data_IF_172694887605
#
_entry.id   IF_172694887605
#
_cell.length_a   1.000
_cell.length_b   1.000
_cell.length_c   1.000
_cell.angle_alpha   90.00
_cell.angle_beta   90.00
_cell.angle_gamma   90.00
#
_symmetry.space_group_name_H-M   'P 1'
#
loop_
_entity.id
_entity.type
_entity.pdbx_description
1 polymer ?
#
# COMPACT_ATOMS: atom_id res chain seq x y z
N UNK A 1 37.46 103.65 -14.81
CA UNK A 1 36.96 102.99 -13.15
C UNK A 1 35.29 102.81 -13.33
N UNK A 2 35.13 101.67 -12.43
CA UNK A 2 34.19 100.95 -12.12
C UNK A 2 33.35 100.12 -13.50
N UNK A 3 34.07 99.06 -12.89
CA UNK A 3 33.49 97.57 -12.36
C UNK A 3 32.83 96.49 -13.06
N UNK A 4 32.83 95.78 -13.87
CA UNK A 4 32.31 94.47 -13.80
C UNK A 4 32.01 94.08 -12.48
N UNK A 5 31.06 93.67 -12.70
CA UNK A 5 30.30 92.51 -12.00
C UNK A 5 29.12 91.62 -12.48
N UNK A 6 29.30 91.17 -13.31
CA UNK A 6 28.62 89.54 -13.69
C UNK A 6 28.37 88.47 -12.14
N UNK A 7 27.19 88.28 -12.32
CA UNK A 7 27.15 87.47 -10.86
C UNK A 7 27.08 86.09 -11.52
N UNK A 8 28.69 86.09 -11.37
CA UNK A 8 29.32 84.31 -11.71
C UNK A 8 28.77 84.29 -10.06
N UNK A 9 27.56 83.48 -9.87
CA UNK A 9 26.61 83.06 -8.75
C UNK A 9 27.86 81.41 -8.89
N UNK A 10 29.27 81.51 -8.83
CA UNK A 10 29.75 80.56 -8.67
C UNK A 10 29.81 80.04 -7.23
N UNK A 11 28.79 78.15 -7.51
CA UNK A 11 28.19 77.75 -5.98
C UNK A 11 28.37 77.68 -5.03
N UNK A 12 27.16 77.02 -4.60
CA UNK A 12 26.00 76.86 -2.81
C UNK A 12 25.21 78.13 -2.59
N UNK A 13 24.36 78.08 -3.72
CA UNK A 13 23.10 78.70 -3.00
C UNK A 13 22.94 77.34 -2.08
N UNK A 14 22.82 77.59 -0.44
CA UNK A 14 22.57 77.16 0.39
C UNK A 14 20.69 77.69 1.24
N UNK A 15 20.17 77.14 0.16
CA UNK A 15 18.91 77.29 0.49
C UNK A 15 18.05 76.17 1.52
N UNK A 16 17.72 76.41 3.23
CA UNK A 16 17.29 75.64 3.77
C UNK A 16 16.21 74.57 3.52
N UNK A 17 15.50 75.46 3.13
CA UNK A 17 14.04 74.78 2.90
C UNK A 17 13.53 75.91 1.31
N UNK A 18 13.11 75.00 0.60
CA UNK A 18 12.06 75.63 -0.69
C UNK A 18 10.42 75.12 -0.48
N UNK A 19 9.66 75.68 -0.13
CA UNK A 19 8.34 75.79 -0.33
C UNK A 19 8.10 75.95 -1.77
N UNK A 20 7.65 74.84 -2.22
CA UNK A 20 7.08 75.37 -3.64
C UNK A 20 5.14 75.04 -3.19
N UNK A 21 4.21 75.91 -3.76
CA UNK A 21 3.18 75.99 -3.08
C UNK A 21 2.36 76.06 -4.80
N UNK A 22 1.30 74.97 -5.14
CA UNK A 22 0.88 74.53 -6.43
C UNK A 22 1.64 74.56 -7.70
N UNK A 23 0.48 73.89 -8.47
CA UNK A 23 0.28 73.02 -9.63
C UNK A 23 1.25 71.50 -9.72
N UNK A 24 1.30 70.68 -10.52
CA UNK A 24 1.86 69.62 -10.82
C UNK A 24 3.27 70.16 -10.80
N UNK A 25 4.36 69.77 -10.00
CA UNK A 25 5.26 69.98 -10.07
C UNK A 25 6.36 68.91 -11.15
N UNK A 26 6.80 69.00 -11.97
CA UNK A 26 7.72 68.45 -12.82
C UNK A 26 9.01 68.51 -12.67
N UNK A 27 9.75 67.40 -12.30
CA UNK A 27 11.14 67.48 -12.34
C UNK A 27 11.98 66.34 -13.00
N UNK A 28 12.67 66.91 -14.19
CA UNK A 28 13.84 65.83 -15.07
C UNK A 28 14.38 64.87 -14.64
N UNK A 29 15.36 65.61 -12.83
CA UNK A 29 16.18 64.81 -12.49
C UNK A 29 15.97 65.77 -11.10
N UNK A 30 16.11 64.27 -10.29
CA UNK A 30 16.38 64.77 -9.05
C UNK A 30 17.16 64.03 -8.16
N UNK A 31 18.24 64.90 -7.49
CA UNK A 31 19.93 64.16 -7.29
C UNK A 31 19.58 64.46 -5.48
N UNK A 32 19.17 64.05 -4.68
CA UNK A 32 18.66 63.66 -3.49
C UNK A 32 19.08 62.78 -2.48
N UNK A 33 20.09 63.07 -1.10
CA UNK A 33 20.64 61.86 -0.46
C UNK A 33 19.37 60.89 -0.04
N UNK A 34 18.17 61.78 0.09
CA UNK A 34 17.08 61.23 0.92
C UNK A 34 15.67 61.74 0.43
N UNK A 35 14.61 61.01 -0.32
CA UNK A 35 13.58 61.86 -0.63
C UNK A 35 12.46 60.92 0.29
N UNK A 36 11.53 61.63 1.00
CA UNK A 36 10.14 61.49 1.60
C UNK A 36 9.29 62.12 1.44
N UNK A 37 8.21 61.37 1.34
CA UNK A 37 6.75 61.87 0.98
C UNK A 37 6.02 61.66 2.36
N UNK A 38 5.41 62.36 2.56
CA UNK A 38 4.34 62.68 3.87
C UNK A 38 3.19 63.06 3.55
N UNK A 39 2.59 62.81 2.42
CA UNK A 39 1.08 62.81 1.85
C UNK A 39 0.26 61.37 1.91
N UNK A 40 -1.14 61.79 2.31
CA UNK A 40 -1.87 60.09 2.02
C UNK A 40 -2.20 59.44 1.00
N UNK A 41 -1.33 60.47 -0.06
CA UNK A 41 -1.92 59.72 -1.76
C UNK A 41 -0.35 58.23 -2.06
N UNK A 42 0.33 58.25 -1.44
CA UNK A 42 1.61 57.39 -1.67
C UNK A 42 2.45 58.13 -2.87
N UNK A 43 3.70 56.90 -3.31
CA UNK A 43 4.46 57.27 -3.96
C UNK A 43 4.36 56.57 -5.36
N UNK A 44 4.01 57.30 -6.18
CA UNK A 44 3.59 56.79 -7.58
C UNK A 44 4.99 56.66 -8.58
N UNK A 45 5.98 55.53 -8.75
CA UNK A 45 6.63 55.74 -9.35
C UNK A 45 6.65 55.53 -10.78
N UNK A 46 6.55 55.92 -11.62
CA UNK A 46 5.95 55.41 -12.79
C UNK A 46 7.24 56.05 -14.04
N UNK A 47 7.56 54.32 -14.33
CA UNK A 47 8.50 53.90 -15.18
C UNK A 47 7.88 54.31 -16.72
N UNK A 48 8.03 55.40 -17.61
CA UNK A 48 7.69 54.84 -18.89
C UNK A 48 7.99 54.49 -19.90
N UNK A 49 9.04 53.46 -19.65
CA UNK A 49 10.03 53.00 -20.29
C UNK A 49 11.48 51.97 -19.64
N UNK A 50 11.52 51.96 -18.55
CA UNK A 50 12.22 50.99 -17.98
C UNK A 50 12.18 50.53 -16.86
N UNK A 51 12.80 49.39 -16.31
CA UNK A 51 12.79 48.90 -14.72
C UNK A 51 12.80 49.61 -13.72
N UNK A 52 12.20 49.63 -12.48
CA UNK A 52 12.71 50.16 -11.60
C UNK A 52 14.07 49.59 -11.07
N UNK A 53 14.92 49.78 -10.34
CA UNK A 53 16.33 49.34 -10.47
C UNK A 53 16.30 50.45 -9.37
N UNK A 54 16.84 49.39 -8.36
CA UNK A 54 17.20 49.41 -6.44
C UNK A 54 18.32 49.19 -6.52
N UNK A 55 19.31 50.31 -6.93
CA UNK A 55 20.90 49.85 -6.55
C UNK A 55 20.82 49.79 -4.96
N UNK A 56 20.37 49.57 -4.26
CA UNK A 56 20.24 49.17 -2.82
C UNK A 56 20.32 48.28 -2.11
N UNK A 57 20.65 48.09 -0.81
CA UNK A 57 21.19 47.17 -0.12
C UNK A 57 19.92 45.91 0.31
N UNK A 58 18.89 46.08 0.21
CA UNK A 58 17.79 45.59 0.96
C UNK A 58 16.14 46.62 0.69
N UNK A 59 15.29 46.28 0.01
CA UNK A 59 13.79 46.82 0.25
C UNK A 59 13.12 46.46 0.87
N UNK A 60 12.67 47.53 2.07
CA UNK A 60 11.79 46.93 2.84
C UNK A 60 10.39 47.51 2.55
N UNK A 61 9.89 46.45 2.92
CA UNK A 61 8.46 46.51 2.50
C UNK A 61 6.56 46.96 3.67
N UNK A 62 7.21 46.73 4.95
CA UNK A 62 6.52 47.50 5.93
C UNK A 62 7.31 48.56 6.92
N UNK A 63 6.37 48.50 7.90
CA UNK A 63 6.72 49.90 9.06
C UNK A 63 7.38 49.10 9.96
N UNK A 64 7.54 48.36 10.11
CA UNK A 64 8.84 47.78 11.76
C UNK A 64 9.47 47.15 11.12
N UNK A 65 10.15 46.78 9.78
CA UNK A 65 10.63 46.94 8.97
C UNK A 65 11.26 44.92 9.38
N UNK A 66 10.56 44.39 9.34
CA UNK A 66 11.26 43.11 9.21
C UNK A 66 10.27 41.74 8.17
N UNK A 67 10.09 42.94 7.36
CA UNK A 67 9.53 42.06 5.85
C UNK A 67 10.57 42.93 4.99
N UNK A 68 11.44 42.53 4.52
CA UNK A 68 12.18 42.88 3.20
C UNK A 68 12.48 42.13 1.93
N UNK A 69 13.41 42.41 0.83
CA UNK A 69 13.36 41.72 -0.22
C UNK A 69 15.08 42.27 -0.49
N UNK A 70 16.34 41.35 -0.53
CA UNK A 70 17.77 41.86 -0.30
C UNK A 70 17.77 40.62 -1.88
N UNK A 71 19.30 41.13 -2.87
CA UNK A 71 19.59 40.45 -3.51
C UNK A 71 21.45 40.82 -3.64
N UNK A 72 22.20 39.69 -3.50
CA UNK A 72 23.30 39.90 -3.58
C UNK A 72 24.00 40.02 -5.26
N UNK A 73 25.06 39.95 -5.45
CA UNK A 73 25.86 39.86 -6.64
C UNK A 73 25.75 38.91 -7.18
N UNK A 74 25.24 37.87 -6.48
CA UNK A 74 25.59 36.55 -6.87
C UNK A 74 24.00 36.21 -7.63
N UNK A 75 23.65 36.56 -7.67
CA UNK A 75 21.91 35.97 -8.18
C UNK A 75 20.91 35.34 -6.81
N UNK A 76 21.39 35.50 -5.70
CA UNK A 76 20.89 35.12 -4.83
C UNK A 76 19.73 36.67 -4.42
N UNK A 77 18.39 35.89 -4.17
CA UNK A 77 17.90 37.09 -3.58
C UNK A 77 16.97 36.00 -2.78
N UNK A 78 17.15 36.74 -1.57
CA UNK A 78 16.64 37.00 0.28
C UNK A 78 15.22 37.21 0.64
N UNK A 79 14.24 36.72 0.51
CA UNK A 79 13.24 37.37 1.35
C UNK A 79 12.96 36.99 2.78
N UNK A 80 12.85 38.12 3.24
CA UNK A 80 12.91 37.82 5.15
C UNK A 80 11.49 38.48 5.22
N UNK A 81 10.36 37.59 6.25
CA UNK A 81 9.41 37.40 6.67
C UNK A 81 9.72 37.74 8.66
N UNK A 82 9.26 38.66 8.56
CA UNK A 82 9.51 38.38 10.66
C UNK A 82 10.58 38.40 11.01
N UNK A 83 11.92 38.80 10.00
CA UNK A 83 12.88 38.97 10.78
C UNK A 83 13.41 37.74 10.71
N UNK A 84 13.55 36.81 9.87
CA UNK A 84 14.12 35.75 8.95
C UNK A 84 13.82 35.18 7.85
N UNK A 85 14.82 34.43 7.43
CA UNK A 85 14.79 34.62 5.62
C UNK A 85 14.24 33.12 5.53
N UNK A 86 13.19 33.46 5.61
CA UNK A 86 11.69 32.58 4.87
C UNK A 86 12.01 32.16 3.23
N UNK A 87 12.79 32.08 2.10
CA UNK A 87 12.56 31.81 1.09
C UNK A 87 14.07 32.52 0.31
N UNK A 88 14.72 31.48 0.10
CA UNK A 88 16.20 32.34 -0.94
C UNK A 88 15.97 31.67 -2.37
N UNK A 89 15.88 32.47 -3.37
CA UNK A 89 16.18 31.89 -4.53
C UNK A 89 17.24 32.62 -5.02
N UNK A 90 17.90 31.23 -5.58
CA UNK A 90 18.88 31.48 -6.84
C UNK A 90 18.70 31.79 -7.89
N UNK A 91 19.69 31.92 -9.06
CA UNK A 91 19.14 31.91 -10.28
C UNK A 91 18.98 30.32 -10.47
N UNK A 92 19.27 29.42 -9.64
CA UNK A 92 19.18 28.13 -10.31
C UNK A 92 17.97 27.17 -9.46
N UNK A 93 17.70 27.75 -7.97
CA UNK A 93 16.36 27.57 -7.90
C UNK A 93 15.45 28.32 -6.98
N UNK A 94 14.36 28.65 -7.48
CA UNK A 94 12.69 28.52 -6.77
C UNK A 94 11.93 28.09 -7.93
N UNK A 95 11.11 27.56 -7.62
CA UNK A 95 10.02 27.35 -7.78
C UNK A 95 9.63 27.08 -9.27
N UNK A 96 9.51 25.53 -9.21
CA UNK A 96 10.10 24.99 -10.99
C UNK A 96 9.27 24.20 -11.62
N UNK A 97 8.89 25.45 -12.97
CA UNK A 97 7.39 25.38 -13.97
C UNK A 97 7.03 26.56 -14.24
N UNK A 98 7.31 26.84 -15.40
CA UNK A 98 7.64 26.20 -17.28
C UNK A 98 9.37 26.20 -17.53
N UNK A 99 9.80 25.16 -17.70
CA UNK A 99 10.22 24.75 -19.05
C UNK A 99 11.78 24.52 -19.02
N UNK A 100 12.14 23.38 -18.38
CA UNK A 100 13.26 22.72 -18.95
C UNK A 100 14.14 21.92 -17.90
N UNK A 101 14.20 22.10 -16.06
CA UNK A 101 14.50 20.56 -15.80
C UNK A 101 13.78 20.41 -14.71
N UNK A 102 13.85 18.98 -14.46
CA UNK A 102 13.20 17.81 -14.19
C UNK A 102 13.30 17.37 -13.03
N UNK A 103 13.80 18.03 -11.85
CA UNK A 103 14.26 17.41 -10.30
C UNK A 103 14.13 19.11 -9.69
N UNK A 104 13.10 18.55 -7.89
CA UNK A 104 13.34 19.71 -6.96
C UNK A 104 14.59 18.79 -5.50
N UNK A 105 15.18 19.74 -5.88
CA UNK A 105 16.19 19.29 -4.57
C UNK A 105 16.03 19.94 -3.08
N UNK A 106 15.68 19.09 -2.46
CA UNK A 106 15.08 19.35 -1.21
C UNK A 106 16.39 19.66 0.33
N UNK A 107 16.91 18.93 -0.04
CA UNK A 107 18.97 19.44 0.95
C UNK A 107 20.19 18.75 0.26
N UNK A 108 20.95 19.19 0.79
CA UNK A 108 22.53 18.58 0.37
C UNK A 108 22.83 17.27 1.56
N UNK A 109 22.52 17.60 2.96
CA UNK A 109 22.64 17.08 3.55
C UNK A 109 21.77 16.30 4.94
N UNK A 110 20.93 15.74 4.26
CA UNK A 110 20.00 14.62 4.75
C UNK A 110 19.46 14.49 6.44
N UNK A 111 17.88 15.61 6.05
CA UNK A 111 16.86 14.78 6.99
C UNK A 111 15.84 15.71 6.34
N UNK A 112 15.37 16.32 4.70
CA UNK A 112 14.33 16.77 4.31
C UNK A 112 13.19 15.75 4.14
N UNK A 113 12.27 16.26 4.08
CA UNK A 113 11.11 15.62 4.43
C UNK A 113 9.89 16.34 4.05
N UNK A 114 9.14 15.67 3.08
CA UNK A 114 7.72 16.47 2.90
C UNK A 114 6.52 16.00 3.88
N UNK A 115 6.06 17.01 4.66
CA UNK A 115 4.87 16.39 5.88
C UNK A 115 3.94 17.43 5.47
N UNK A 116 2.49 17.08 5.89
CA UNK A 116 1.22 17.60 6.32
C UNK A 116 1.62 17.23 7.49
N UNK A 117 1.14 17.99 8.39
CA UNK A 117 1.10 18.04 10.15
C UNK A 117 -0.09 17.50 10.56
N UNK A 118 -1.53 17.72 9.83
CA UNK A 118 -2.62 17.43 10.20
C UNK A 118 -3.21 16.09 9.79
N UNK A 119 -4.44 16.25 9.40
CA UNK A 119 -4.88 15.06 8.73
C UNK A 119 -5.28 14.91 7.23
N UNK A 120 -4.07 15.91 6.22
CA UNK A 120 -4.49 16.32 5.09
C UNK A 120 -3.62 15.13 4.33
N UNK A 121 -3.92 14.93 3.07
CA UNK A 121 -3.13 14.04 2.48
C UNK A 121 -1.93 14.40 1.47
N UNK A 122 -1.01 13.88 1.40
CA UNK A 122 0.16 14.19 0.79
C UNK A 122 0.03 13.49 -0.54
N UNK A 123 -0.57 13.91 -2.01
CA UNK A 123 -0.90 13.64 -2.83
C UNK A 123 0.49 13.71 -4.19
N UNK A 124 0.96 12.05 -4.17
CA UNK A 124 1.74 11.78 -5.43
C UNK A 124 0.83 11.86 -6.73
N UNK A 125 0.67 12.35 -7.54
CA UNK A 125 0.11 12.22 -8.82
C UNK A 125 1.22 11.71 -9.87
N UNK A 126 1.65 10.43 -10.90
CA UNK A 126 2.38 10.35 -11.51
C UNK A 126 1.66 10.12 -12.94
N UNK A 127 2.04 10.70 -13.79
CA UNK A 127 1.17 10.38 -15.37
C UNK A 127 1.82 9.74 -16.47
N UNK A 128 0.87 9.00 -17.12
CA UNK A 128 1.12 8.00 -18.29
C UNK A 128 2.03 6.51 -17.58
N UNK A 129 3.06 6.57 -18.27
CA UNK A 129 3.66 5.23 -17.63
C UNK A 129 4.99 5.42 -16.69
N UNK A 130 4.89 6.49 -15.71
CA UNK A 130 5.84 7.10 -15.01
C UNK A 130 6.14 6.01 -13.54
N UNK A 131 6.94 6.04 -12.80
CA UNK A 131 7.42 4.84 -11.99
C UNK A 131 7.87 5.73 -10.59
N UNK A 132 7.01 5.41 -9.33
CA UNK A 132 7.59 5.69 -8.35
C UNK A 132 7.89 4.78 -7.45
N UNK A 133 9.87 5.65 -7.34
CA UNK A 133 11.05 4.90 -7.31
C UNK A 133 11.54 5.51 -6.17
N UNK A 134 12.33 4.36 -5.36
CA UNK A 134 13.08 4.94 -4.06
C UNK A 134 13.97 3.99 -3.71
N UNK A 135 15.34 4.18 -3.94
CA UNK A 135 16.87 3.74 -4.08
C UNK A 135 17.00 3.72 -2.47
N UNK A 136 16.28 3.92 -2.00
CA UNK A 136 17.01 4.02 -0.50
C UNK A 136 17.15 2.67 -0.37
N UNK A 137 17.94 2.13 0.94
CA UNK A 137 17.65 0.73 1.25
C UNK A 137 16.35 0.02 2.05
N UNK A 138 15.34 0.96 2.45
CA UNK A 138 14.25 0.46 3.09
C UNK A 138 13.13 1.71 2.66
N UNK A 139 11.45 1.07 2.64
CA UNK A 139 10.46 1.68 2.56
C UNK A 139 9.51 1.43 3.42
N UNK A 140 9.44 2.43 4.58
CA UNK A 140 8.52 2.19 5.43
C UNK A 140 6.87 2.93 5.69
N UNK A 141 6.31 2.19 4.92
CA UNK A 141 4.77 2.23 5.01
C UNK A 141 4.53 1.95 6.77
N UNK A 142 3.72 2.78 7.69
CA UNK A 142 2.96 2.68 8.64
C UNK A 142 1.50 2.98 8.04
N UNK A 143 0.95 2.34 7.09
CA UNK A 143 0.04 2.84 6.77
C UNK A 143 -1.23 1.69 7.17
N UNK A 144 -2.72 2.23 7.46
CA UNK A 144 -3.83 0.94 8.06
C UNK A 144 -4.30 0.40 6.65
N UNK A 145 -3.80 0.96 5.81
CA UNK A 145 -4.62 0.35 4.36
C UNK A 145 -3.28 0.63 3.32
N UNK A 146 -3.10 -0.40 2.50
CA UNK A 146 -2.08 -0.26 1.24
C UNK A 146 -3.24 -0.65 -0.09
N UNK A 147 -3.63 0.03 -0.77
CA UNK A 147 -4.07 -0.33 -2.08
C UNK A 147 -3.56 0.20 -3.23
N UNK A 148 -3.48 -0.78 -4.15
CA UNK A 148 -2.15 -0.80 -5.14
C UNK A 148 -2.75 -0.89 -6.11
N UNK A 149 -4.39 -0.88 -7.27
CA UNK A 149 -4.74 -0.59 -8.00
C UNK A 149 -6.31 -0.95 -8.09
N UNK A 150 -7.22 -0.68 -9.09
CA UNK A 150 -8.57 -0.66 -9.59
C UNK A 150 -8.65 -1.96 -10.54
N UNK A 151 -7.69 -2.00 -11.38
CA UNK A 151 -7.57 -2.82 -12.49
C UNK A 151 -6.78 -3.31 -13.34
N UNK A 152 -6.49 -4.92 -12.50
CA UNK A 152 -5.47 -5.64 -13.57
C UNK A 152 -4.22 -6.03 -12.64
N UNK A 153 -3.73 -6.65 -11.95
CA UNK A 153 -2.39 -7.08 -11.51
C UNK A 153 -1.40 -6.44 -10.78
N UNK A 154 -1.55 -5.96 -9.31
CA UNK A 154 -0.76 -5.85 -8.54
C UNK A 154 0.48 -7.15 -8.20
N UNK A 155 1.61 -6.63 -8.82
CA UNK A 155 2.86 -7.49 -8.34
C UNK A 155 3.46 -7.84 -7.27
N UNK A 156 3.71 -7.90 -6.25
CA UNK A 156 5.09 -7.70 -5.24
C UNK A 156 6.17 -8.45 -5.66
N UNK A 157 7.47 -8.30 -6.21
CA UNK A 157 8.30 -9.73 -6.39
C UNK A 157 10.02 -9.14 -6.53
N UNK A 158 10.66 -9.61 -5.98
CA UNK A 158 11.97 -9.65 -5.70
C UNK A 158 12.42 -10.22 -7.54
N UNK A 159 13.88 -9.17 -8.12
CA UNK A 159 14.25 -9.91 -9.10
C UNK A 159 15.55 -10.64 -8.82
N UNK A 160 15.49 -10.74 -7.16
CA UNK A 160 16.67 -11.83 -7.20
C UNK A 160 16.01 -12.84 -6.20
N UNK A 161 16.93 -13.81 -5.78
CA UNK A 161 16.31 -15.21 -4.96
C UNK A 161 16.12 -14.72 -3.66
N UNK A 162 15.34 -13.55 -3.43
CA UNK A 162 15.30 -12.93 -1.91
C UNK A 162 13.60 -13.07 -1.80
N UNK A 163 13.79 -13.40 0.13
CA UNK A 163 12.60 -13.85 0.62
C UNK A 163 11.54 -12.65 0.54
N UNK A 164 10.30 -12.95 0.39
CA UNK A 164 9.25 -11.79 0.69
C UNK A 164 8.66 -12.76 2.24
N UNK A 165 9.02 -11.92 3.01
CA UNK A 165 8.10 -12.12 4.62
C UNK A 165 7.05 -11.33 4.93
N UNK A 166 6.07 -11.75 4.79
CA UNK A 166 4.62 -11.58 5.58
C UNK A 166 4.46 -12.01 6.79
N UNK A 167 4.90 -10.78 7.71
CA UNK A 167 4.43 -11.12 9.36
C UNK A 167 3.45 -10.65 9.80
N UNK A 168 2.13 -11.32 10.10
CA UNK A 168 0.71 -11.07 10.25
C UNK A 168 0.59 -10.82 12.14
N UNK A 169 -0.22 -10.53 12.42
CA UNK A 169 -0.35 -9.62 13.66
C UNK A 169 -0.32 -10.83 15.04
N UNK A 170 -0.24 -11.22 15.81
CA UNK A 170 -0.18 -12.52 16.89
C UNK A 170 -1.28 -13.00 17.38
N UNK A 171 -2.95 -12.00 17.26
CA UNK A 171 -3.90 -12.60 17.60
C UNK A 171 -4.82 -12.65 16.28
N UNK A 172 -4.80 -11.87 15.39
CA UNK A 172 -5.71 -12.36 14.26
C UNK A 172 -4.86 -11.59 12.52
N UNK A 173 -4.26 -11.92 12.94
CA UNK A 173 -3.56 -11.62 11.62
C UNK A 173 -3.83 -12.93 10.45
N UNK A 174 -4.60 -12.81 9.20
CA UNK A 174 -4.56 -13.43 8.40
C UNK A 174 -4.15 -12.91 7.07
N UNK A 175 -3.51 -13.85 6.24
CA UNK A 175 -3.03 -13.88 4.68
C UNK A 175 -4.42 -14.72 4.42
N UNK A 176 -5.21 -13.50 3.70
CA UNK A 176 -6.61 -13.79 2.63
C UNK A 176 -6.17 -13.98 1.55
N UNK A 177 -6.47 -14.80 0.56
CA UNK A 177 -6.98 -14.20 -1.18
C UNK A 177 -8.57 -14.74 -0.93
N UNK A 178 -9.02 -14.03 -1.48
CA UNK A 178 -10.63 -13.67 -1.49
C UNK A 178 -10.86 -14.03 -2.68
N UNK A 179 -10.41 -14.20 -3.78
CA UNK A 179 -10.83 -14.42 -4.97
C UNK A 179 -9.57 -14.57 -5.63
N UNK A 180 -9.71 -16.06 -6.73
CA UNK A 180 -8.96 -16.90 -7.30
C UNK A 180 -7.47 -17.64 -6.67
N UNK A 181 -6.72 -17.79 -7.13
CA UNK A 181 -5.83 -19.23 -6.69
C UNK A 181 -4.72 -18.69 -6.52
N UNK A 182 -4.57 -19.29 -4.89
CA UNK A 182 -3.30 -19.63 -4.55
C UNK A 182 -1.79 -20.46 -4.86
N UNK A 183 -1.05 -19.99 -5.65
CA UNK A 183 0.20 -20.87 -6.32
C UNK A 183 1.08 -21.03 -5.17
N UNK A 184 1.68 -21.83 -4.41
CA UNK A 184 3.24 -22.03 -3.65
C UNK A 184 4.33 -23.37 -4.78
N UNK A 185 4.99 -22.69 -4.98
CA UNK A 185 5.51 -23.14 -6.07
C UNK A 185 5.88 -22.97 -7.45
N UNK A 186 6.70 -23.47 -8.24
CA UNK A 186 6.90 -23.45 -9.70
C UNK A 186 6.09 -24.50 -10.59
N UNK A 187 5.64 -25.24 -10.32
CA UNK A 187 5.41 -26.70 -11.04
C UNK A 187 4.22 -25.85 -11.40
N UNK A 188 3.40 -26.75 -12.54
CA UNK A 188 2.33 -27.06 -12.97
C UNK A 188 1.03 -27.19 -12.76
N UNK A 189 -0.22 -26.74 -12.61
CA UNK A 189 -1.08 -27.53 -11.64
C UNK A 189 -1.45 -28.27 -12.38
N UNK A 190 -1.58 -29.83 -11.90
CA UNK A 190 -2.23 -31.31 -12.83
C UNK A 190 -3.41 -31.10 -12.69
N UNK A 191 -4.63 -30.13 -12.33
CA UNK A 191 -5.89 -30.14 -12.78
C UNK A 191 -5.89 -29.34 -12.75
N UNK A 192 -7.17 -28.43 -13.63
CA UNK A 192 -7.52 -27.47 -13.56
C UNK A 192 -7.97 -26.64 -11.82
N UNK A 193 -7.58 -25.31 -12.20
CA UNK A 193 -7.87 -24.56 -10.64
C UNK A 193 -9.40 -23.83 -11.29
N UNK A 194 -10.77 -23.76 -10.75
CA UNK A 194 -11.62 -23.35 -10.82
C UNK A 194 -12.19 -21.83 -10.18
N UNK A 195 -11.32 -21.44 -9.32
CA UNK A 195 -11.34 -20.62 -8.55
C UNK A 195 -10.59 -20.39 -7.48
N UNK A 196 -11.58 -20.57 -6.09
CA UNK A 196 -10.61 -20.14 -4.82
C UNK A 196 -9.81 -21.29 -4.34
N UNK A 197 -8.70 -21.78 -5.10
CA UNK A 197 -7.81 -23.44 -5.12
C UNK A 197 -6.82 -22.67 -4.70
N UNK A 198 -6.14 -23.71 -3.78
CA UNK A 198 -4.52 -23.35 -3.62
C UNK A 198 -3.77 -24.96 -4.31
N UNK A 199 -3.11 -24.41 -4.80
CA UNK A 199 -1.98 -25.32 -5.61
C UNK A 199 -0.65 -25.32 -4.79
N UNK A 200 -0.16 -25.98 -3.42
CA UNK A 200 0.67 -26.53 -3.15
C UNK A 200 1.75 -26.86 -4.20
N UNK A 201 2.69 -26.81 -4.95
CA UNK A 201 4.10 -27.35 -5.23
C UNK A 201 4.94 -27.75 -3.84
N UNK A 202 5.33 -29.26 -3.41
CA UNK A 202 6.00 -29.54 -1.82
C UNK A 202 5.12 -29.69 -0.94
N UNK A 203 5.71 -28.93 0.28
CA UNK A 203 5.15 -29.81 1.55
C UNK A 203 4.23 -28.59 2.04
N UNK A 204 3.31 -29.14 2.45
CA UNK A 204 2.23 -28.31 3.02
C UNK A 204 2.39 -28.49 4.73
N UNK A 205 3.43 -27.58 5.45
CA UNK A 205 3.34 -27.54 6.45
C UNK A 205 2.50 -26.70 7.62
N UNK A 206 1.41 -27.65 8.66
CA UNK A 206 0.86 -26.45 9.35
C UNK A 206 0.92 -27.17 10.67
N UNK A 207 0.95 -26.18 11.48
CA UNK A 207 1.80 -26.50 12.82
C UNK A 207 0.69 -27.66 13.90
N UNK A 208 -0.49 -27.46 13.22
CA UNK A 208 -1.88 -28.26 13.97
C UNK A 208 -2.58 -28.70 12.86
N UNK A 209 -4.10 -28.02 12.51
CA UNK A 209 -4.81 -29.36 11.36
C UNK A 209 -4.61 -28.38 10.18
N UNK A 210 -4.70 -29.40 9.10
CA UNK A 210 -5.43 -29.18 7.98
C UNK A 210 -6.82 -29.73 7.46
N UNK A 211 -7.20 -28.45 8.14
CA UNK A 211 -9.18 -28.78 7.71
C UNK A 211 -9.73 -28.93 6.17
N UNK A 212 -10.08 -29.82 6.11
CA UNK A 212 -10.69 -30.32 4.77
C UNK A 212 -12.40 -29.87 5.19
N UNK A 213 -12.64 -28.62 4.10
CA UNK A 213 -13.77 -28.58 4.35
C UNK A 213 -15.40 -29.52 5.10
N UNK A 214 -16.17 -28.75 5.90
CA UNK A 214 -16.96 -29.19 6.47
C UNK A 214 -18.15 -30.08 5.38
N UNK A 215 -18.06 -31.66 5.77
CA UNK A 215 -18.96 -32.71 5.01
C UNK A 215 -20.09 -32.91 5.96
N UNK A 216 -21.53 -32.49 5.15
CA UNK A 216 -22.54 -33.35 6.31
C UNK A 216 -22.73 -34.54 7.14
N UNK A 217 -22.70 -35.16 7.96
CA UNK A 217 -22.71 -36.35 8.43
C UNK A 217 -23.70 -37.00 8.18
N UNK A 218 -23.32 -37.93 7.81
CA UNK A 218 -24.19 -39.48 7.63
C UNK A 218 -24.39 -40.28 8.49
N UNK A 219 -25.82 -40.36 9.30
CA UNK A 219 -26.26 -41.15 9.92
C UNK A 219 -26.05 -42.71 9.77
N UNK A 220 -25.17 -44.06 9.69
CA UNK A 220 -25.50 -45.18 9.43
C UNK A 220 -26.37 -45.95 10.30
N UNK A 221 -27.09 -46.40 9.24
CA UNK A 221 -28.06 -47.43 9.53
C UNK A 221 -27.78 -48.85 8.99
N UNK A 222 -28.08 -49.95 10.00
CA UNK A 222 -27.81 -51.34 9.97
C UNK A 222 -28.07 -51.54 8.21
N UNK A 223 -27.25 -52.51 7.75
CA UNK A 223 -27.87 -52.64 6.64
C UNK A 223 -27.82 -52.13 5.23
N UNK A 224 -27.68 -50.12 5.79
CA UNK A 224 -28.46 -50.00 4.77
C UNK A 224 -27.09 -49.48 3.83
N UNK A 225 -26.34 -48.74 2.75
CA UNK A 225 -25.25 -48.56 1.77
C UNK A 225 -25.20 -47.21 2.45
N UNK A 226 -24.00 -47.22 3.22
CA UNK A 226 -23.33 -45.27 2.66
C UNK A 226 -23.49 -44.96 1.48
N UNK A 227 -23.65 -43.74 1.29
CA UNK A 227 -23.47 -43.01 0.08
C UNK A 227 -22.66 -41.88 0.60
N UNK A 228 -21.53 -42.03 0.20
CA UNK A 228 -20.76 -40.46 0.73
C UNK A 228 -20.77 -39.65 -0.28
N UNK A 229 -20.98 -38.35 0.27
CA UNK A 229 -21.23 -37.14 -0.98
C UNK A 229 -19.70 -36.38 -1.20
N UNK A 230 -18.90 -36.89 -0.73
CA UNK A 230 -17.62 -36.45 -0.96
C UNK A 230 -16.26 -36.94 -0.51
N UNK A 231 -14.88 -36.49 -0.51
CA UNK A 231 -14.08 -37.25 -0.38
C UNK A 231 -13.35 -37.48 0.89
N UNK A 232 -14.30 -36.24 2.08
CA UNK A 232 -14.34 -36.79 3.12
C UNK A 232 -15.62 -36.73 3.87
N UNK A 233 -15.73 -38.05 4.60
CA UNK A 233 -17.27 -38.21 4.90
C UNK A 233 -17.25 -38.77 6.86
N UNK A 234 -17.92 -37.48 7.24
CA UNK A 234 -18.01 -38.03 9.00
C UNK A 234 -19.28 -38.68 8.95
N UNK A 235 -19.30 -40.32 9.63
CA UNK A 235 -20.06 -40.95 9.72
C UNK A 235 -20.85 -40.82 11.48
N UNK A 236 -21.62 -41.68 11.89
CA UNK A 236 -22.23 -41.34 13.07
C UNK A 236 -23.25 -42.13 13.22
N UNK A 237 -23.58 -43.16 14.35
CA UNK A 237 -24.61 -43.78 14.32
C UNK A 237 -25.59 -43.79 15.75
N UNK A 238 -26.53 -43.39 16.09
CA UNK A 238 -27.71 -43.43 17.29
C UNK A 238 -27.70 -44.94 17.37
N UNK A 239 -27.11 -45.67 18.43
CA UNK A 239 -27.37 -46.94 19.16
C UNK A 239 -27.72 -47.95 18.03
N UNK A 240 -26.40 -48.53 17.71
CA UNK A 240 -26.43 -50.21 17.51
C UNK A 240 -26.94 -51.11 18.50
N UNK A 241 -28.52 -51.08 18.74
CA UNK A 241 -28.51 -51.95 20.12
C UNK A 241 -28.00 -53.06 20.48
N UNK A 242 -27.40 -52.82 22.08
CA UNK A 242 -26.47 -53.63 22.58
C UNK A 242 -26.97 -54.87 22.58
N UNK A 243 -26.88 -56.12 21.95
CA UNK A 243 -26.91 -57.25 21.46
C UNK A 243 -26.77 -57.61 20.08
N UNK A 244 -26.59 -56.71 19.54
CA UNK A 244 -26.87 -57.24 17.39
C UNK A 244 -25.13 -57.56 17.42
N UNK A 245 -24.67 -58.40 17.29
CA UNK A 245 -23.18 -59.11 17.11
C UNK A 245 -22.97 -58.69 15.79
N UNK A 246 -21.63 -57.54 16.05
CA UNK A 246 -20.65 -57.42 14.77
C UNK A 246 -21.68 -57.01 13.54
N UNK A 247 -22.64 -56.38 13.24
CA UNK A 247 -23.41 -56.41 12.28
C UNK A 247 -22.93 -55.28 11.06
N UNK A 248 -22.67 -55.30 10.08
CA UNK A 248 -21.81 -54.71 8.67
C UNK A 248 -22.60 -53.94 7.96
N UNK A 249 -22.29 -52.62 7.91
CA UNK A 249 -22.36 -51.78 6.77
C UNK A 249 -21.68 -51.89 5.43
N UNK A 250 -22.61 -51.87 4.44
CA UNK A 250 -21.84 -51.64 2.94
C UNK A 250 -22.01 -50.15 2.70
N UNK A 251 -20.66 -50.49 1.82
CA UNK A 251 -20.76 -48.58 1.23
C UNK A 251 -21.09 -48.78 -0.14
N UNK A 252 -21.98 -47.90 -0.72
CA UNK A 252 -22.57 -47.57 -1.82
C UNK A 252 -21.17 -47.67 -3.13
N UNK A 253 -21.76 -47.67 -3.99
CA UNK A 253 -20.78 -47.35 -5.43
C UNK A 253 -20.68 -46.36 -5.65
N UNK A 254 -19.81 -45.37 -5.66
CA UNK A 254 -19.66 -44.26 -5.85
C UNK A 254 -20.41 -43.58 -6.94
N UNK A 255 -21.18 -42.56 -6.56
CA UNK A 255 -22.14 -42.11 -7.59
C UNK A 255 -21.30 -40.94 -9.11
N UNK A 256 -20.62 -41.26 -10.07
CA UNK A 256 -20.33 -40.58 -11.27
C UNK A 256 -18.99 -40.47 -10.84
N UNK A 257 -18.39 -40.78 -10.06
CA UNK A 257 -16.56 -41.17 -9.73
C UNK A 257 -15.97 -41.45 -11.20
N UNK A 258 -14.45 -41.06 -11.09
CA UNK A 258 -13.78 -41.75 -12.02
C UNK A 258 -12.72 -42.87 -11.07
N UNK A 259 -12.29 -43.76 -12.03
CA UNK A 259 -10.68 -44.51 -11.58
C UNK A 259 -9.92 -43.54 -11.01
N UNK A 260 -9.55 -43.84 -9.56
CA UNK A 260 -8.80 -43.26 -9.07
C UNK A 260 -9.13 -42.04 -7.75
N UNK A 261 -10.53 -42.41 -7.58
CA UNK A 261 -11.31 -41.62 -6.16
C UNK A 261 -10.74 -41.96 -4.88
N UNK A 262 -10.29 -41.11 -3.72
CA UNK A 262 -10.25 -41.62 -2.49
C UNK A 262 -11.58 -40.98 -1.58
N UNK A 263 -11.84 -41.75 -0.85
CA UNK A 263 -12.30 -41.71 0.32
C UNK A 263 -12.16 -41.68 2.13
N UNK A 264 -12.10 -40.62 2.56
CA UNK A 264 -11.83 -40.77 3.92
C UNK A 264 -13.02 -41.09 4.93
N UNK A 265 -13.52 -42.19 5.24
CA UNK A 265 -15.19 -42.35 6.40
C UNK A 265 -14.13 -41.86 7.64
N UNK A 266 -14.68 -41.21 8.46
CA UNK A 266 -14.32 -40.90 9.83
C UNK A 266 -15.57 -41.23 11.21
N UNK A 267 -15.56 -41.54 11.78
CA UNK A 267 -16.09 -42.50 12.72
C UNK A 267 -16.52 -41.10 13.79
N UNK A 268 -17.38 -40.22 13.95
CA UNK A 268 -17.52 -39.13 15.01
C UNK A 268 -18.07 -39.32 15.94
N UNK A 269 -18.59 -41.00 16.10
CA UNK A 269 -19.55 -40.98 17.42
C UNK A 269 -18.32 -41.00 18.68
N UNK A 270 -19.07 -40.78 19.71
CA UNK A 270 -17.95 -40.70 21.06
C UNK A 270 -17.89 -41.77 21.18
N UNK A 271 -18.65 -42.72 21.14
CA UNK A 271 -18.87 -44.00 21.63
C UNK A 271 -19.08 -45.37 21.18
N UNK A 272 -19.87 -45.15 20.35
CA UNK A 272 -20.43 -46.25 19.21
C UNK A 272 -18.95 -46.67 18.29
N UNK A 273 -19.26 -48.22 18.20
CA UNK A 273 -18.18 -48.62 16.92
C UNK A 273 -19.31 -48.89 15.09
N UNK A 274 -18.50 -48.75 14.71
CA UNK A 274 -19.16 -48.79 13.27
C UNK A 274 -18.39 -50.09 12.44
N UNK A 275 -19.00 -50.87 11.70
CA UNK A 275 -18.20 -51.99 11.06
C UNK A 275 -18.96 -51.89 10.08
N UNK A 276 -17.75 -51.38 8.91
CA UNK A 276 -17.81 -51.36 7.71
C UNK A 276 -17.54 -53.27 6.97
N UNK A 277 -18.72 -53.19 6.04
CA UNK A 277 -18.63 -54.49 5.52
C UNK A 277 -17.34 -54.26 4.27
N UNK A 278 -16.21 -54.81 4.34
CA UNK A 278 -15.06 -55.51 3.85
C UNK A 278 -15.18 -56.35 2.97
N UNK A 279 -16.19 -57.48 3.20
CA UNK A 279 -16.38 -58.68 2.45
C UNK A 279 -17.12 -58.93 1.67
N UNK A 280 -17.92 -57.67 0.81
CA UNK A 280 -18.87 -57.02 0.46
C UNK A 280 -18.45 -57.23 -1.51
N UNK A 281 -19.26 -57.09 -1.78
CA UNK A 281 -18.92 -56.62 -3.33
C UNK A 281 -18.79 -55.50 -3.83
N UNK A 282 -19.73 -54.54 -2.94
CA UNK A 282 -18.38 -52.83 -3.49
C UNK A 282 -17.16 -52.53 -2.69
N UNK A 283 -16.87 -53.42 -1.68
CA UNK A 283 -15.96 -52.70 -0.95
C UNK A 283 -14.77 -54.28 -0.32
N UNK A 284 -13.80 -53.97 -0.97
CA UNK A 284 -12.43 -54.85 -0.58
C UNK A 284 -11.49 -54.71 0.58
N UNK A 285 -11.36 -55.03 1.76
CA UNK A 285 -10.63 -54.86 2.67
C UNK A 285 -10.15 -56.05 3.36
N UNK A 286 -10.97 -57.55 2.70
CA UNK A 286 -10.25 -58.37 3.04
C UNK A 286 -11.45 -59.29 4.16
N UNK A 287 -11.32 -58.30 4.83
CA UNK A 287 -12.39 -58.54 6.31
C UNK A 287 -12.92 -57.18 6.51
N UNK A 288 -14.44 -57.67 7.13
CA UNK A 288 -14.91 -56.22 8.16
C UNK A 288 -14.08 -55.23 8.51
N UNK A 289 -14.10 -54.13 8.34
CA UNK A 289 -13.50 -53.01 8.87
C UNK A 289 -13.99 -52.54 10.22
N UNK A 290 -13.67 -52.67 11.58
CA UNK A 290 -14.33 -51.64 12.65
C UNK A 290 -13.62 -51.03 12.67
N UNK A 291 -14.23 -49.55 13.18
CA UNK A 291 -14.24 -48.15 13.29
C UNK A 291 -14.72 -47.80 14.68
N UNK A 292 -13.72 -47.49 16.21
CA UNK A 292 -13.93 -47.59 17.01
C UNK A 292 -14.44 -45.72 17.01
N UNK A 293 -14.71 -44.99 18.34
CA UNK A 293 -14.62 -43.40 18.05
C UNK A 293 -13.26 -43.22 17.69
N UNK A 294 -13.72 -41.91 16.38
CA UNK A 294 -12.63 -41.49 16.02
C UNK A 294 -11.31 -41.95 15.09
N UNK A 295 -11.82 -43.48 14.54
CA UNK A 295 -10.99 -43.72 13.53
C UNK A 295 -11.21 -43.43 12.46
N UNK A 296 -10.41 -43.81 11.60
CA UNK A 296 -10.88 -43.32 9.98
C UNK A 296 -10.22 -44.67 9.33
N UNK A 297 -11.50 -44.57 8.08
CA UNK A 297 -10.77 -45.70 6.90
C UNK A 297 -10.80 -44.63 5.83
N UNK A 298 -9.78 -45.33 5.13
CA UNK A 298 -9.15 -44.65 3.77
C UNK A 298 -9.48 -45.70 2.70
N UNK A 299 -10.28 -44.92 1.59
CA UNK A 299 -10.44 -46.20 0.76
C UNK A 299 -10.21 -45.70 -0.66
N UNK A 300 -10.13 -46.50 -1.71
CA UNK A 300 -9.79 -46.63 -2.77
C UNK A 300 -10.52 -46.76 -4.23
N UNK A 301 -11.01 -46.32 -5.01
CA UNK A 301 -11.96 -47.02 -6.66
C UNK A 301 -11.07 -47.32 -7.01
N UNK A 302 -11.26 -48.34 -7.50
CA UNK A 302 -10.11 -48.93 -8.91
C UNK A 302 -11.17 -48.74 -10.32
N UNK A 303 -12.96 -48.66 -10.18
CA UNK A 303 -13.25 -48.72 -11.37
C UNK A 303 -14.50 -49.92 -11.20
N UNK A 304 -14.42 -50.34 -10.13
CA UNK A 304 -15.17 -51.89 -10.12
C UNK A 304 -15.71 -51.46 -8.31
N UNK A 305 -14.82 -51.70 -7.27
CA UNK A 305 -14.72 -51.64 -5.78
C UNK A 305 -13.98 -51.04 -5.27
N UNK A 306 -14.31 -50.67 -4.23
CA UNK A 306 -13.53 -49.73 -2.76
C UNK A 306 -12.37 -50.77 -2.53
N UNK A 307 -11.32 -50.08 -2.43
CA UNK A 307 -10.30 -51.12 -1.92
C UNK A 307 -9.53 -50.03 -0.99
N UNK A 308 -9.05 -50.59 0.45
CA UNK A 308 -8.84 -50.19 1.31
C UNK A 308 -7.49 -49.96 1.25
N UNK A 309 -7.13 -49.24 1.44
CA UNK A 309 -5.59 -48.08 2.00
C UNK A 309 -5.38 -48.57 2.97
N UNK A 310 -5.47 -47.86 3.69
CA UNK A 310 -5.34 -47.59 5.72
C UNK A 310 -6.68 -47.75 6.10
N UNK A 311 -6.52 -48.26 7.69
CA UNK A 311 -7.09 -48.08 8.50
C UNK A 311 -6.21 -47.45 9.49
N UNK A 312 -6.92 -46.16 10.01
CA UNK A 312 -5.93 -45.64 11.33
C UNK A 312 -6.79 -46.18 12.49
N UNK A 313 -6.57 -47.09 13.26
CA UNK A 313 -7.10 -47.42 14.77
C UNK A 313 -6.60 -46.24 15.69
N UNK A 314 -7.33 -45.99 16.45
CA UNK A 314 -7.06 -44.66 17.51
C UNK A 314 -6.89 -45.17 18.67
N UNK A 315 -6.87 -46.87 18.61
CA UNK A 315 -6.52 -47.66 19.70
C UNK A 315 -5.06 -47.79 20.59
#
# INVERSE_FOLDING_TARGET
MNNRKWMQLSSALIIASILLIGAVQRFDHIQAKKITVTGSGGLVLGVSSGALRINGKQLILDVDADTSITCDTDDQCDWELGGQDEYVFTAAIFDIGEGTLTRIDLDADNDTSIRSRDDDTIDFELGGSDVFSMTASNFYLNAKILATDEDQDTTIRSSVDDVLTITLGAVAGHLDVAIGNLKVGDGTPSFTQDGEDAYVEGVLEAASDVIMGAQSTISVVFGIPITPTGWYQPIESADFGAGDGQAVTPIAAPSGDTNGTRLLLYNINASQVITIDGTGTTVECKADVILAPTDTLELFWNGDDWKCISNYDNS
#
